data_IF_217724251719
#
_entry.id   IF_217724251719
#
_cell.length_a   1.000
_cell.length_b   1.000
_cell.length_c   1.000
_cell.angle_alpha   90.00
_cell.angle_beta   90.00
_cell.angle_gamma   90.00
#
_symmetry.space_group_name_H-M   'P 1'
#
loop_
_entity.id
_entity.type
_entity.pdbx_description
1 polymer ?
#
# COMPACT_ATOMS: atom_id res chain seq x y z
N UNK A 1 -23.40 8.54 26.61
CA UNK A 1 -22.99 7.16 26.48
C UNK A 1 -22.30 6.87 25.38
N UNK A 2 -20.96 5.57 26.18
CA UNK A 2 -19.84 5.26 25.67
C UNK A 2 -19.80 4.73 24.44
N UNK A 3 -19.38 5.40 23.31
CA UNK A 3 -19.04 4.67 21.99
C UNK A 3 -18.76 3.44 21.74
N UNK A 4 -20.48 2.66 21.29
CA UNK A 4 -20.10 1.81 20.80
C UNK A 4 -18.43 1.00 19.94
N UNK A 5 -18.03 -0.05 19.90
CA UNK A 5 -16.59 -0.88 19.60
C UNK A 5 -16.96 -0.57 18.03
N UNK A 6 -18.35 -0.01 17.49
CA UNK A 6 -18.37 -0.63 15.41
C UNK A 6 -18.13 0.79 15.90
N UNK A 7 -18.67 1.64 16.34
CA UNK A 7 -18.96 3.18 16.00
C UNK A 7 -17.23 3.88 16.37
N UNK A 8 -16.72 2.99 17.25
CA UNK A 8 -14.97 3.03 17.34
C UNK A 8 -13.90 2.82 16.03
N UNK A 9 -14.49 1.35 15.51
CA UNK A 9 -14.12 1.32 14.78
C UNK A 9 -14.23 1.87 13.28
N UNK A 10 -15.93 2.22 13.10
CA UNK A 10 -15.84 3.68 11.83
C UNK A 10 -15.57 4.44 11.91
N UNK A 11 -15.12 5.01 12.66
CA UNK A 11 -14.25 6.40 13.06
C UNK A 11 -13.11 6.26 12.78
N UNK A 12 -12.08 5.57 13.18
CA UNK A 12 -10.94 4.94 12.79
C UNK A 12 -11.08 5.05 11.49
N UNK A 13 -11.70 4.32 10.70
CA UNK A 13 -11.84 3.96 9.24
C UNK A 13 -12.08 5.16 8.24
N UNK A 14 -13.25 6.13 8.78
CA UNK A 14 -13.43 7.40 8.57
C UNK A 14 -12.29 8.21 8.48
N UNK A 15 -11.42 8.33 9.84
CA UNK A 15 -10.00 9.41 9.47
C UNK A 15 -9.01 8.69 9.37
N UNK A 16 -8.35 7.25 9.02
CA UNK A 16 -7.27 7.08 8.47
C UNK A 16 -7.33 6.23 7.55
N UNK A 17 -8.32 5.88 6.90
CA UNK A 17 -8.53 5.03 5.57
C UNK A 17 -9.45 5.72 4.71
N UNK A 18 -8.62 6.02 3.16
CA UNK A 18 -9.57 6.08 1.66
C UNK A 18 -8.89 7.04 1.30
N UNK A 19 -9.65 7.93 0.72
CA UNK A 19 -8.94 9.12 -0.50
C UNK A 19 -8.98 10.14 0.91
N UNK A 20 -7.48 11.05 0.73
CA UNK A 20 -7.94 11.93 2.03
C UNK A 20 -7.11 11.51 2.92
N UNK A 21 -7.00 10.16 3.46
CA UNK A 21 -6.25 9.14 4.91
C UNK A 21 -5.03 9.47 4.05
N UNK A 22 -4.10 8.91 5.61
CA UNK A 22 -2.80 8.45 5.44
C UNK A 22 -2.30 7.13 4.49
N UNK A 23 -3.36 6.11 4.41
CA UNK A 23 -3.30 5.02 4.17
C UNK A 23 -4.64 4.51 3.32
N UNK A 24 -4.53 3.59 2.03
CA UNK A 24 -5.62 2.64 1.75
C UNK A 24 -5.20 1.22 1.36
N UNK A 25 -5.71 0.57 1.67
CA UNK A 25 -6.21 -0.81 1.74
C UNK A 25 -6.01 -1.50 -0.07
N UNK A 26 -4.41 -2.26 0.09
CA UNK A 26 -3.98 -3.30 -0.89
C UNK A 26 -4.86 -4.75 -0.47
N UNK A 27 -5.36 -5.03 -1.25
CA UNK A 27 -6.57 -6.04 -1.12
C UNK A 27 -5.79 -6.68 -2.32
N UNK A 28 -5.09 -8.21 -1.65
CA UNK A 28 -4.95 -9.11 -2.99
C UNK A 28 -4.96 -10.48 -2.45
N UNK A 29 -4.94 -11.44 -3.36
CA UNK A 29 -4.54 -12.93 -2.86
C UNK A 29 -3.31 -12.99 -3.27
N UNK A 30 -2.43 -14.07 -2.37
CA UNK A 30 -1.25 -14.46 -3.01
C UNK A 30 -1.12 -16.14 -2.60
N UNK A 31 0.13 -16.67 -3.65
CA UNK A 31 0.42 -17.62 -3.18
C UNK A 31 1.27 -18.26 -1.72
N UNK A 32 0.84 -19.14 -1.05
CA UNK A 32 1.22 -19.46 -0.15
C UNK A 32 2.71 -19.25 -0.07
N UNK A 33 3.58 -19.88 -0.83
CA UNK A 33 5.00 -19.86 -0.86
C UNK A 33 5.39 -17.90 -0.80
N UNK A 34 5.14 -17.32 -1.74
CA UNK A 34 4.93 -15.63 -1.73
C UNK A 34 4.33 -15.07 -0.28
N UNK A 35 3.31 -15.39 0.48
CA UNK A 35 3.20 -14.91 1.92
C UNK A 35 4.44 -15.57 3.25
N UNK A 36 4.81 -16.48 2.57
CA UNK A 36 5.85 -17.29 3.60
C UNK A 36 7.61 -16.33 3.45
N UNK A 37 7.28 -15.92 2.13
CA UNK A 37 8.71 -15.41 1.42
C UNK A 37 8.55 -13.65 1.95
N UNK A 38 7.21 -12.98 1.93
CA UNK A 38 7.18 -12.10 2.78
C UNK A 38 7.36 -11.91 4.30
N UNK A 39 6.67 -12.47 5.12
CA UNK A 39 7.13 -13.01 6.43
C UNK A 39 8.38 -13.05 6.92
N UNK A 40 9.32 -14.43 6.02
CA UNK A 40 10.44 -13.72 6.23
C UNK A 40 11.38 -12.49 6.23
N UNK A 41 11.05 -11.79 5.07
CA UNK A 41 11.73 -10.43 4.42
C UNK A 41 11.40 -10.01 5.96
N UNK A 42 9.75 -9.84 6.47
CA UNK A 42 9.20 -8.60 7.51
C UNK A 42 10.18 -8.96 8.33
N UNK A 43 10.62 -10.27 9.02
CA UNK A 43 11.15 -10.90 10.47
C UNK A 43 12.76 -9.97 9.71
N UNK A 44 13.58 -10.40 8.50
CA UNK A 44 14.98 -10.38 8.28
C UNK A 44 15.13 -8.34 8.50
N UNK A 45 13.80 -7.80 7.97
CA UNK A 45 14.16 -6.07 8.16
C UNK A 45 13.54 -5.45 9.14
N UNK A 46 12.85 -6.47 10.45
CA UNK A 46 12.46 -6.07 11.59
C UNK A 46 11.14 -4.95 11.07
N UNK A 47 10.96 -5.17 10.29
CA UNK A 47 9.39 -4.53 9.23
C UNK A 47 7.96 -5.31 9.75
N UNK A 48 6.92 -4.56 10.24
CA UNK A 48 5.53 -5.07 9.66
C UNK A 48 5.60 -5.68 8.32
N UNK A 49 4.83 -6.72 7.96
CA UNK A 49 4.17 -7.03 6.81
C UNK A 49 4.14 -5.36 5.62
N UNK A 50 3.07 -4.96 6.01
CA UNK A 50 2.98 -3.32 5.65
C UNK A 50 4.15 -2.45 5.41
N UNK A 51 4.93 -2.51 5.97
CA UNK A 51 6.26 -1.63 6.17
C UNK A 51 7.28 -2.55 4.74
N UNK A 52 7.21 -3.68 5.23
CA UNK A 52 7.80 -4.39 3.49
C UNK A 52 7.64 -4.28 2.65
N UNK A 53 6.10 -4.01 2.33
CA UNK A 53 5.44 -3.84 1.05
C UNK A 53 5.34 -2.84 0.45
N UNK A 54 5.40 -2.05 1.35
CA UNK A 54 5.66 0.04 1.49
C UNK A 54 7.22 0.15 0.81
N UNK A 55 7.75 -1.08 1.48
CA UNK A 55 9.98 -0.66 1.24
C UNK A 55 10.62 -1.24 -0.12
N UNK A 56 9.38 -2.47 -0.48
CA UNK A 56 9.78 -3.33 -1.35
C UNK A 56 8.63 -2.55 -2.90
N UNK A 57 7.61 -1.80 -2.47
CA UNK A 57 7.31 -1.35 -3.86
C UNK A 57 8.42 0.14 -4.31
N UNK A 58 8.53 0.84 -3.20
CA UNK A 58 9.09 2.03 -3.17
C UNK A 58 10.40 1.71 -3.27
N UNK A 59 11.05 0.81 -3.31
CA UNK A 59 12.42 1.00 -3.72
C UNK A 59 12.57 0.28 -5.56
N UNK A 60 11.51 -0.55 -5.61
CA UNK A 60 11.43 -0.90 -6.98
C UNK A 60 10.76 0.42 -7.78
N UNK A 61 9.95 1.26 -7.50
CA UNK A 61 9.70 2.39 -8.27
C UNK A 61 10.49 2.95 -8.65
N UNK A 62 11.36 3.20 -7.27
CA UNK A 62 12.91 3.95 -7.81
C UNK A 62 13.66 3.87 -8.64
N UNK A 63 14.06 2.33 -8.44
CA UNK A 63 15.10 1.75 -9.33
C UNK A 63 14.09 2.05 -10.65
N UNK A 64 12.65 1.66 -11.27
CA UNK A 64 12.31 1.58 -12.49
C UNK A 64 12.44 3.08 -13.36
N UNK A 65 12.15 4.30 -12.26
CA UNK A 65 12.12 5.57 -12.24
C UNK A 65 13.32 6.03 -12.95
N UNK A 66 14.85 5.75 -11.99
CA UNK A 66 15.76 5.68 -12.19
C UNK A 66 16.23 5.78 -14.22
N UNK A 67 15.41 4.84 -14.30
CA UNK A 67 15.82 4.44 -15.99
C UNK A 67 14.94 4.99 -17.05
N UNK A 68 14.06 5.51 -16.60
CA UNK A 68 13.26 6.27 -17.32
C UNK A 68 13.79 8.01 -17.69
N UNK A 69 13.73 8.98 -18.83
CA UNK A 69 13.62 9.81 -18.70
C UNK A 69 12.32 10.97 -18.61
N UNK A 70 12.57 11.82 -18.48
CA UNK A 70 11.37 13.03 -17.88
C UNK A 70 10.33 12.78 -18.80
N UNK A 71 9.84 12.65 -19.82
CA UNK A 71 8.52 11.79 -20.46
C UNK A 71 7.79 10.63 -19.93
N UNK A 72 8.88 10.16 -19.88
CA UNK A 72 9.04 8.18 -19.36
C UNK A 72 8.10 8.78 -17.86
N UNK A 73 8.81 9.14 -17.09
CA UNK A 73 8.47 9.43 -15.43
C UNK A 73 6.53 10.59 -15.64
N UNK A 74 7.25 11.19 -16.70
CA UNK A 74 5.51 11.67 -16.55
C UNK A 74 4.58 10.72 -16.95
N UNK A 75 4.26 10.05 -17.58
CA UNK A 75 3.41 8.59 -18.38
C UNK A 75 3.56 7.66 -17.32
N UNK A 76 4.52 7.68 -16.49
CA UNK A 76 4.29 6.74 -15.14
C UNK A 76 3.49 6.77 -13.89
N UNK A 77 3.57 8.48 -13.79
CA UNK A 77 2.70 9.00 -12.30
C UNK A 77 1.30 9.40 -13.26
N UNK A 78 1.13 9.58 -14.34
CA UNK A 78 -0.35 10.28 -15.22
C UNK A 78 -1.22 8.33 -15.28
N UNK A 79 -0.66 7.39 -15.07
CA UNK A 79 -1.38 6.17 -15.25
C UNK A 79 -2.22 5.30 -13.80
N UNK A 80 -2.13 6.56 -12.89
CA UNK A 80 -2.77 6.12 -11.39
C UNK A 80 -3.95 6.40 -11.19
N UNK A 81 -4.46 7.17 -11.84
CA UNK A 81 -6.05 7.00 -11.96
C UNK A 81 -7.12 5.78 -12.72
N UNK A 82 -6.83 4.61 -12.10
CA UNK A 82 -7.89 4.13 -12.20
C UNK A 82 -8.94 3.93 -11.26
N UNK A 83 -9.98 5.73 -11.97
CA UNK A 83 -11.81 5.47 -10.70
C UNK A 83 -12.22 3.84 -11.35
N UNK A 84 -12.38 3.35 -10.14
CA UNK A 84 -13.14 2.52 -10.19
C UNK A 84 -14.60 2.32 -9.53
N UNK A 85 -15.34 3.02 -10.51
CA UNK A 85 -16.32 3.17 -10.66
C UNK A 85 -17.38 1.77 -10.40
N UNK A 86 -18.20 2.11 -9.25
CA UNK A 86 -19.05 1.06 -9.23
C UNK A 86 -19.53 0.59 -7.40
#
# INVERSE_FOLDING_TARGET
MALSNSERQRQYRERRLGVGGKHERISCLVSIATKRSLERLAFHFDRTITGTIEMLINERTSEVLSQLDEDGQQRFFSQGFVAEDA
#
